data_IF_656760318961
#
_entry.id   IF_656760318961
#
_cell.length_a   1.000
_cell.length_b   1.000
_cell.length_c   1.000
_cell.angle_alpha   90.00
_cell.angle_beta   90.00
_cell.angle_gamma   90.00
#
_symmetry.space_group_name_H-M   'P 1'
#
loop_
_entity.id
_entity.type
_entity.pdbx_description
1 polymer ?
#
# COMPACT_ATOMS: atom_id res chain seq x y z
N UNK A 1 6.15 14.39 12.27
CA UNK A 1 5.59 15.06 11.34
C UNK A 1 4.11 15.25 11.22
N UNK A 2 3.34 16.37 10.88
CA UNK A 2 2.13 16.42 11.09
C UNK A 2 1.26 15.71 9.94
N UNK A 3 2.02 15.27 8.73
CA UNK A 3 1.42 14.69 7.62
C UNK A 3 1.14 12.98 7.93
N UNK A 4 2.39 12.58 8.55
CA UNK A 4 2.85 11.47 8.54
C UNK A 4 1.38 10.84 9.89
N UNK A 5 1.37 12.14 11.05
CA UNK A 5 0.43 11.59 11.74
C UNK A 5 -1.04 11.78 11.36
N UNK A 6 -1.40 12.57 10.40
CA UNK A 6 -2.45 12.41 9.38
C UNK A 6 -2.89 11.20 8.78
N UNK A 7 -1.59 10.79 8.20
CA UNK A 7 -1.71 9.67 7.49
C UNK A 7 -2.22 8.60 8.05
N UNK A 8 -2.06 8.14 9.58
CA UNK A 8 -2.20 7.33 10.28
C UNK A 8 -3.59 6.75 10.33
N UNK A 9 -4.16 8.19 10.67
CA UNK A 9 -5.53 8.38 10.94
C UNK A 9 -6.25 7.63 9.83
N UNK A 10 -5.72 7.25 8.80
CA UNK A 10 -6.58 6.69 7.64
C UNK A 10 -5.86 5.03 7.95
N UNK A 11 -5.25 4.03 9.13
CA UNK A 11 -4.69 3.27 8.65
C UNK A 11 -5.89 2.50 9.26
N UNK A 12 -6.10 0.88 8.80
CA UNK A 12 -7.12 0.04 9.44
C UNK A 12 -6.18 -1.14 10.66
N UNK A 13 -6.98 -1.64 11.62
CA UNK A 13 -6.51 -2.27 12.48
C UNK A 13 -5.56 -3.76 11.55
N UNK A 14 -6.24 -4.23 10.49
CA UNK A 14 -5.03 -5.04 9.76
C UNK A 14 -3.83 -4.29 8.85
N UNK A 15 -3.92 -3.20 9.54
CA UNK A 15 -2.46 -2.54 8.60
C UNK A 15 -3.09 -1.57 7.00
N UNK A 16 -4.13 -1.97 6.63
CA UNK A 16 -4.80 -1.90 5.22
C UNK A 16 -5.25 -0.18 5.24
N UNK A 17 -5.52 0.50 4.16
CA UNK A 17 -5.70 1.86 4.09
C UNK A 17 -6.95 1.79 2.97
N UNK A 18 -7.60 3.05 3.52
CA UNK A 18 -8.91 3.41 2.72
C UNK A 18 -9.29 5.12 2.76
N UNK A 19 -9.90 5.56 1.47
CA UNK A 19 -9.86 6.98 1.85
C UNK A 19 -10.60 7.29 3.16
N UNK A 20 -11.58 6.71 3.66
CA UNK A 20 -11.89 7.23 4.61
C UNK A 20 -12.29 5.13 5.74
N UNK A 21 -11.39 5.54 7.08
CA UNK A 21 -11.94 3.62 7.58
C UNK A 21 -13.16 3.42 7.45
N UNK A 22 -14.60 3.45 7.19
CA UNK A 22 -15.58 2.73 7.53
C UNK A 22 -16.05 2.29 5.85
N UNK A 23 -14.96 2.91 4.83
CA UNK A 23 -14.70 1.98 3.75
C UNK A 23 -13.89 0.51 3.19
N UNK A 24 -14.39 -0.49 2.44
CA UNK A 24 -13.50 -1.11 2.54
C UNK A 24 -12.01 -0.67 1.86
N UNK A 25 -10.48 -1.72 2.16
CA UNK A 25 -9.54 -1.13 1.86
C UNK A 25 -9.42 -1.09 0.68
N UNK A 26 -8.63 0.12 0.24
CA UNK A 26 -7.84 -0.01 -0.86
C UNK A 26 -6.54 -0.70 -1.09
N UNK A 27 -6.40 -1.67 -2.68
CA UNK A 27 -4.73 -1.78 -2.46
C UNK A 27 -4.45 -1.03 -3.16
N UNK A 28 -4.28 -0.11 -3.94
CA UNK A 28 -3.43 0.70 -4.98
C UNK A 28 -3.07 1.85 -3.56
N UNK A 29 -3.89 2.07 -2.68
CA UNK A 29 -3.86 3.02 -1.50
C UNK A 29 -3.19 2.31 -0.71
N UNK A 30 -3.23 1.14 -0.60
CA UNK A 30 -1.96 0.58 0.49
C UNK A 30 -0.66 0.73 -0.08
N UNK A 31 -0.63 -0.22 -1.21
CA UNK A 31 0.87 0.20 -1.35
C UNK A 31 1.42 1.56 -2.13
N UNK A 32 0.65 2.60 -2.27
CA UNK A 32 1.13 3.94 -2.04
C UNK A 32 1.46 4.70 -0.95
N UNK A 33 1.11 4.18 0.28
CA UNK A 33 1.19 4.43 1.48
C UNK A 33 2.49 3.48 2.09
N UNK A 34 2.12 2.50 1.79
CA UNK A 34 3.63 1.84 2.10
C UNK A 34 5.30 2.13 1.37
N UNK A 35 5.13 2.06 -0.21
CA UNK A 35 5.92 2.88 -0.79
C UNK A 35 6.47 4.50 -0.11
N UNK A 36 5.38 5.72 -0.07
CA UNK A 36 5.79 6.60 0.32
C UNK A 36 6.30 6.80 1.86
N UNK A 37 6.29 5.55 2.69
CA UNK A 37 6.33 5.25 4.00
C UNK A 37 7.97 4.77 3.84
N UNK A 38 7.99 4.07 3.09
CA UNK A 38 9.10 3.79 2.98
C UNK A 38 10.36 3.88 2.70
N UNK A 39 10.32 5.12 1.61
CA UNK A 39 10.95 6.23 0.84
C UNK A 39 10.93 7.26 2.47
N UNK A 40 10.42 7.52 3.03
CA UNK A 40 10.30 8.32 4.02
C UNK A 40 11.07 8.20 5.43
N UNK A 41 10.90 6.55 5.58
CA UNK A 41 12.32 6.42 6.55
C UNK A 41 13.27 6.33 7.15
N UNK A 42 13.93 7.42 6.12
CA UNK A 42 14.90 7.68 6.06
C UNK A 42 15.16 9.62 6.34
N UNK A 43 14.14 9.65 6.96
CA UNK A 43 13.91 11.29 6.88
C UNK A 43 13.30 11.90 8.10
N UNK A 44 12.48 10.95 8.39
CA UNK A 44 11.20 10.63 9.51
C UNK A 44 11.43 9.48 10.23
N UNK A 45 10.79 9.87 11.73
CA UNK A 45 11.02 8.27 12.44
C UNK A 45 9.55 7.92 11.87
N UNK A 46 9.62 6.12 11.66
CA UNK A 46 8.49 5.83 11.06
C UNK A 46 8.52 4.46 11.71
N UNK A 47 7.87 4.09 12.32
CA UNK A 47 8.07 2.30 13.31
C UNK A 47 7.78 1.51 11.56
N UNK A 48 8.79 0.51 12.05
CA UNK A 48 8.68 -0.38 10.87
C UNK A 48 7.42 -0.89 10.51
N UNK A 49 6.90 -1.27 11.75
CA UNK A 49 5.31 -2.06 11.49
C UNK A 49 4.32 -1.28 10.61
N UNK A 50 4.64 -0.11 10.61
CA UNK A 50 3.48 0.62 9.67
C UNK A 50 3.67 0.77 8.29
N UNK A 51 4.73 -0.11 7.82
CA UNK A 51 5.55 -0.28 6.46
C UNK A 51 4.95 -1.82 6.47
N UNK A 52 5.48 -2.53 7.35
CA UNK A 52 5.58 -3.95 7.28
C UNK A 52 3.89 -4.92 7.39
N UNK A 53 3.57 -4.02 8.15
CA UNK A 53 2.39 -4.55 8.39
C UNK A 53 1.01 -4.21 6.88
N UNK A 54 1.32 -3.24 6.21
CA UNK A 54 0.95 -2.95 5.28
C UNK A 54 1.09 -3.81 3.85
N UNK A 55 2.56 -3.87 3.70
CA UNK A 55 2.83 -5.04 2.83
C UNK A 55 2.65 -6.60 3.45
N UNK A 56 2.73 -6.78 4.37
CA UNK A 56 1.90 -8.18 5.02
C UNK A 56 0.46 -8.58 4.31
N UNK A 57 -0.51 -7.09 4.33
CA UNK A 57 -1.85 -7.04 3.98
C UNK A 57 -1.78 -7.52 2.81
N UNK A 58 -0.92 -6.93 2.09
CA UNK A 58 -0.95 -6.76 0.19
C UNK A 58 -0.70 -7.91 -0.27
N UNK A 59 0.60 -8.90 0.47
CA UNK A 59 0.55 -10.26 0.27
C UNK A 59 -0.51 -11.32 0.67
N UNK A 60 -0.60 -11.08 1.73
CA UNK A 60 -1.74 -11.97 2.12
C UNK A 60 -3.59 -11.86 1.73
N UNK A 61 -3.45 -10.80 1.36
CA UNK A 61 -4.83 -10.41 0.87
C UNK A 61 -5.09 -9.97 -0.17
N UNK A 62 -4.06 -9.96 -1.02
CA UNK A 62 -4.57 -9.05 -2.37
C UNK A 62 -3.83 -9.64 -3.97
N UNK A 63 -2.57 -10.66 -3.03
CA UNK A 63 -2.28 -11.22 -4.30
C UNK A 63 -2.65 -12.65 -4.60
N UNK A 64 -3.16 -12.64 -5.60
CA UNK A 64 -3.62 -13.56 -6.01
C UNK A 64 -3.24 -15.27 -5.99
N UNK A 65 -3.63 -16.30 -6.57
CA UNK A 65 -2.57 -17.67 -6.35
C UNK A 65 -1.74 -17.62 -7.73
N UNK A 66 -1.98 -17.29 -8.89
CA UNK A 66 -1.16 -16.54 -10.10
C UNK A 66 -0.11 -15.43 -9.96
N UNK A 67 -0.27 -15.04 -8.42
CA UNK A 67 0.98 -13.64 -8.42
C UNK A 67 0.09 -11.91 -8.50
N UNK A 68 -0.62 -12.10 -9.79
CA UNK A 68 -1.24 -11.06 -9.73
C UNK A 68 -2.14 -10.44 -8.71
N UNK A 69 -1.86 -9.02 -8.62
CA UNK A 69 -2.61 -8.48 -7.17
C UNK A 69 -3.86 -7.42 -7.65
N UNK A 70 -4.96 -7.77 -7.03
CA UNK A 70 -6.47 -7.31 -7.11
C UNK A 70 -6.98 -6.20 -6.65
N UNK A 71 -7.40 -5.41 -7.06
CA UNK A 71 -8.15 -4.17 -6.25
C UNK A 71 -9.65 -4.23 -6.12
N UNK A 72 -10.20 -4.73 -5.17
CA UNK A 72 -11.53 -4.70 -4.82
C UNK A 72 -12.12 -3.32 -4.49
N UNK A 73 -11.60 -2.25 -4.14
CA UNK A 73 -12.04 -1.45 -3.44
C UNK A 73 -11.18 -0.01 -4.09
N UNK A 74 -11.56 0.58 -5.17
CA UNK A 74 -10.51 1.45 -5.86
C UNK A 74 -10.85 3.26 -5.04
N UNK A 75 -9.81 3.86 -5.01
CA UNK A 75 -9.76 5.42 -4.90
C UNK A 75 -10.98 6.06 -5.41
N UNK A 76 -11.69 6.85 -4.34
CA UNK A 76 -13.08 7.55 -4.74
C UNK A 76 -12.68 8.35 -6.26
N UNK A 77 -11.13 9.27 -5.98
CA UNK A 77 -10.65 9.73 -7.10
C UNK A 77 -9.72 9.50 -8.12
N UNK A 78 -10.32 8.84 -9.17
CA UNK A 78 -9.69 8.01 -9.63
C UNK A 78 -8.50 8.90 -11.02
N UNK A 79 -8.43 10.06 -10.42
CA UNK A 79 -7.05 11.04 -11.01
C UNK A 79 -6.22 10.70 -10.39
N UNK A 80 -5.94 10.40 -9.25
CA UNK A 80 -5.16 10.06 -8.22
C UNK A 80 -4.14 8.87 -8.59
N UNK A 81 -4.73 7.71 -9.40
CA UNK A 81 -3.88 6.56 -10.48
C UNK A 81 -3.73 6.64 -11.51
N UNK A 82 -4.03 7.72 -11.87
CA UNK A 82 -3.22 8.45 -13.47
C UNK A 82 -3.45 6.93 -14.47
N UNK A 83 -2.56 7.05 -15.12
CA UNK A 83 -2.60 5.77 -16.39
C UNK A 83 -3.37 4.69 -16.03
N UNK A 84 -3.72 4.20 -14.46
CA UNK A 84 -4.18 3.02 -14.24
C UNK A 84 -5.50 2.38 -14.75
N UNK A 85 -6.18 3.37 -15.29
CA UNK A 85 -7.60 3.07 -16.35
C UNK A 85 -7.73 2.87 -17.88
N UNK A 86 -5.84 2.75 -18.33
CA UNK A 86 -6.05 2.01 -19.45
C UNK A 86 -6.00 0.78 -19.56
N UNK A 87 -5.62 0.55 -20.73
CA UNK A 87 -5.85 -0.74 -21.43
C UNK A 87 -5.61 -2.24 -20.29
N UNK A 88 -4.04 -2.06 -19.34
CA UNK A 88 -4.11 -2.99 -18.59
C UNK A 88 -3.91 -3.10 -16.99
N UNK A 89 -4.78 -2.72 -16.48
CA UNK A 89 -5.38 -2.27 -15.12
C UNK A 89 -4.52 -3.33 -14.37
N UNK A 90 -5.10 -4.45 -14.28
CA UNK A 90 -4.32 -5.63 -13.33
C UNK A 90 -2.74 -5.73 -13.63
N UNK A 91 -2.25 -5.22 -15.02
CA UNK A 91 -0.86 -5.28 -15.12
C UNK A 91 -0.02 -4.20 -14.18
N UNK A 92 -0.66 -3.03 -14.76
CA UNK A 92 -0.53 -1.95 -14.03
C UNK A 92 -0.29 -1.83 -12.32
N UNK A 93 -1.63 -2.50 -11.99
CA UNK A 93 -1.57 -2.69 -10.41
C UNK A 93 -0.30 -3.61 -10.12
N UNK A 94 -0.55 -4.65 -10.13
CA UNK A 94 0.67 -5.81 -9.97
C UNK A 94 2.46 -5.11 -9.99
N UNK A 95 2.42 -4.02 -11.19
CA UNK A 95 3.83 -4.02 -11.08
C UNK A 95 4.34 -2.57 -9.83
N UNK A 96 2.68 -1.50 -9.88
CA UNK A 96 2.85 -0.68 -8.79
C UNK A 96 3.15 -1.60 -7.39
N UNK A 97 2.03 -2.80 -6.91
CA UNK A 97 2.86 -3.24 -5.80
C UNK A 97 3.90 -3.44 -5.69
N UNK A 98 4.36 -3.98 -6.80
CA UNK A 98 5.80 -4.56 -6.55
C UNK A 98 7.21 -3.93 -6.57
N UNK A 99 6.72 -2.74 -7.10
CA UNK A 99 7.50 -1.30 -6.70
C UNK A 99 7.72 -0.92 -5.05
N UNK A 100 6.23 -0.79 -4.66
CA UNK A 100 5.93 -0.88 -3.12
C UNK A 100 7.10 -1.49 -2.54
N UNK A 101 6.49 -2.81 -2.61
CA UNK A 101 7.37 -4.01 -1.87
C UNK A 101 8.76 -3.89 -2.07
N UNK A 102 9.56 -3.65 -3.31
CA UNK A 102 10.97 -3.29 -3.48
C UNK A 102 11.08 -2.38 -2.70
N UNK A 103 10.74 -1.17 -2.75
CA UNK A 103 11.15 -0.01 -1.89
C UNK A 103 11.06 -0.62 -0.36
N UNK A 104 10.40 -1.14 0.24
CA UNK A 104 9.75 -1.63 1.24
C UNK A 104 10.80 -2.79 1.88
N UNK A 105 11.26 -3.51 0.74
CA UNK A 105 12.68 -4.73 1.12
C UNK A 105 13.18 -4.89 2.30
N UNK A 106 14.00 -3.91 2.21
CA UNK A 106 15.11 -3.89 3.20
C UNK A 106 14.71 -3.23 4.42
N UNK A 107 13.70 -2.98 5.14
CA UNK A 107 13.10 -2.79 5.77
C UNK A 107 11.84 -3.73 6.96
N UNK A 108 11.49 -4.67 5.92
CA UNK A 108 10.89 -5.34 6.12
C UNK A 108 11.14 -7.19 5.78
N UNK A 109 12.39 -7.39 5.74
CA UNK A 109 12.77 -8.76 5.48
C UNK A 109 12.84 -9.62 6.40
N UNK A 110 12.90 -9.02 7.46
CA UNK A 110 12.86 -9.85 9.30
C UNK A 110 11.40 -9.59 9.99
N UNK A 111 10.71 -8.74 9.34
CA UNK A 111 8.98 -8.77 9.54
C UNK A 111 7.75 -9.75 8.37
N UNK A 112 8.39 -10.10 7.33
CA UNK A 112 7.64 -9.89 6.15
C UNK A 112 8.12 -11.39 6.07
N UNK A 113 7.54 -12.81 6.49
CA UNK A 113 7.94 -14.38 6.57
C UNK A 113 7.03 -15.37 5.42
#
# INVERSE_FOLDING_TARGET
TPGYTQQLAFRKPDSSYAAFKNRPSSTWLTAYVAKVFATAIRLIDIEPEVVCGAVKWLILNRQKPDGIFQEDAPVIHKEMVGGYQGAEPEVSLTAFVLIALEEARDICKDHVN
#
